data_IF_112597660089
#
_entry.id   IF_112597660089
#
_cell.length_a   1.000
_cell.length_b   1.000
_cell.length_c   1.000
_cell.angle_alpha   90.00
_cell.angle_beta   90.00
_cell.angle_gamma   90.00
#
_symmetry.space_group_name_H-M   'P 1'
#
loop_
_entity.id
_entity.type
_entity.pdbx_description
1 polymer ?
#
# COMPACT_ATOMS: atom_id res chain seq x y z
N UNK A 1 -16.47 -4.12 15.53
CA UNK A 1 -15.92 -2.93 14.71
C UNK A 1 -14.71 -4.26 14.81
N UNK A 2 -13.77 -4.85 13.35
CA UNK A 2 -12.94 -5.68 14.06
C UNK A 2 -11.70 -5.37 14.44
N UNK A 3 -10.27 -5.86 15.12
CA UNK A 3 -9.18 -5.14 15.60
C UNK A 3 -8.19 -5.80 14.31
N UNK A 4 -8.26 -4.01 14.20
CA UNK A 4 -7.24 -4.17 12.82
C UNK A 4 -6.22 -4.97 13.07
N UNK A 5 -5.25 -4.73 14.19
CA UNK A 5 -4.34 -5.84 14.36
C UNK A 5 -4.45 -7.19 13.91
N UNK A 6 -5.01 -7.63 13.50
CA UNK A 6 -5.25 -8.85 13.29
C UNK A 6 -5.82 -8.74 11.79
N UNK A 7 -6.23 -7.78 11.28
CA UNK A 7 -6.73 -7.53 9.72
C UNK A 7 -5.51 -7.34 9.08
N UNK A 8 -4.36 -7.01 9.47
CA UNK A 8 -3.32 -6.26 9.04
C UNK A 8 -2.67 -8.38 8.02
N UNK A 9 -3.31 -8.78 8.77
CA UNK A 9 -2.55 -9.98 8.47
C UNK A 9 -3.43 -10.95 7.10
N UNK A 10 -4.32 -9.75 6.79
CA UNK A 10 -4.92 -10.86 5.66
C UNK A 10 -5.76 -9.42 4.45
N UNK A 11 -4.71 -8.57 4.23
CA UNK A 11 -4.59 -7.05 3.56
C UNK A 11 -5.27 -7.98 1.50
N UNK A 12 -5.91 -7.34 1.01
CA UNK A 12 -7.00 -7.64 0.05
C UNK A 12 -6.35 -7.51 -1.53
N UNK A 13 -5.55 -6.64 -1.23
CA UNK A 13 -4.15 -6.27 -2.97
C UNK A 13 -3.06 -7.10 -2.40
N UNK A 14 -3.00 -7.72 -3.83
CA UNK A 14 -1.77 -8.37 -4.11
C UNK A 14 -0.91 -7.78 -5.18
N UNK A 15 -1.47 -6.88 -5.92
CA UNK A 15 -0.64 -6.64 -7.36
C UNK A 15 0.34 -5.07 -7.39
N UNK A 16 1.16 -4.67 -7.89
CA UNK A 16 1.78 -3.38 -8.11
C UNK A 16 2.18 -3.78 -9.37
N UNK A 17 1.62 -2.58 -10.00
CA UNK A 17 1.93 -2.36 -11.44
C UNK A 17 2.97 -1.33 -11.66
N UNK A 18 3.14 -1.34 -13.30
CA UNK A 18 4.58 -0.38 -13.55
C UNK A 18 5.07 0.62 -12.96
N UNK A 19 4.04 1.75 -13.31
CA UNK A 19 4.20 2.61 -12.45
C UNK A 19 3.76 3.43 -11.12
N UNK A 20 3.52 2.28 -10.57
CA UNK A 20 4.00 2.02 -8.89
C UNK A 20 5.62 1.33 -8.37
N UNK A 21 5.60 0.74 -9.16
CA UNK A 21 7.14 0.04 -9.27
C UNK A 21 8.43 0.96 -9.35
N UNK A 22 7.94 2.03 -10.30
CA UNK A 22 9.22 2.66 -10.75
C UNK A 22 9.09 4.51 -9.57
N UNK A 23 7.57 4.39 -9.12
CA UNK A 23 8.41 5.12 -7.77
C UNK A 23 8.84 4.94 -6.68
N UNK A 24 8.82 3.10 -6.21
CA UNK A 24 9.04 2.43 -5.29
C UNK A 24 10.78 2.65 -5.44
N UNK A 25 10.68 2.33 -6.86
CA UNK A 25 12.36 2.33 -7.03
C UNK A 25 13.09 3.60 -6.84
N UNK A 26 12.34 5.09 -7.22
CA UNK A 26 12.79 6.52 -6.68
C UNK A 26 12.59 6.51 -5.06
N UNK A 27 12.43 5.20 -4.47
CA UNK A 27 12.31 5.41 -2.78
C UNK A 27 13.20 4.36 -2.37
N UNK A 28 14.20 3.84 -3.33
CA UNK A 28 14.80 2.51 -2.97
C UNK A 28 14.82 1.57 -2.17
N UNK A 29 13.23 1.07 -2.45
CA UNK A 29 12.71 -0.37 -1.89
C UNK A 29 12.31 -1.29 -3.22
N UNK A 30 12.51 -1.01 -4.81
CA UNK A 30 12.04 -2.10 -5.41
C UNK A 30 12.75 -3.31 -5.02
N UNK A 31 14.48 -3.17 -4.69
CA UNK A 31 14.89 -4.12 -4.79
C UNK A 31 14.47 -5.25 -3.57
N UNK A 32 14.23 -4.79 -2.37
CA UNK A 32 13.58 -5.71 -1.24
C UNK A 32 12.05 -6.19 -1.42
N UNK A 33 11.39 -5.37 -2.28
CA UNK A 33 10.34 -5.99 -2.87
C UNK A 33 10.06 -7.03 -4.00
N UNK A 34 11.36 -6.99 -4.43
CA UNK A 34 11.66 -7.91 -5.53
C UNK A 34 12.50 -9.48 -4.77
N UNK A 35 12.71 -8.96 -3.92
CA UNK A 35 13.34 -9.98 -3.18
C UNK A 35 11.86 -11.34 -2.79
N UNK A 36 11.13 -10.57 -2.34
CA UNK A 36 9.77 -11.31 -1.62
C UNK A 36 8.61 -11.20 -2.29
N UNK A 37 8.56 -10.75 -3.82
CA UNK A 37 7.40 -10.40 -4.75
C UNK A 37 7.92 -11.54 -6.05
N UNK A 38 6.65 -12.15 -6.32
CA UNK A 38 6.49 -12.70 -7.33
C UNK A 38 6.16 -11.95 -8.58
N UNK A 39 7.13 -11.65 -9.57
CA UNK A 39 7.44 -10.97 -10.77
C UNK A 39 6.52 -11.70 -11.81
N UNK A 40 5.23 -11.15 -12.70
CA UNK A 40 4.47 -11.78 -13.44
C UNK A 40 4.61 -10.76 -14.75
N UNK A 41 5.17 -11.11 -15.98
CA UNK A 41 4.92 -11.02 -17.02
C UNK A 41 3.95 -11.41 -18.02
N UNK A 42 3.66 -12.10 -17.64
CA UNK A 42 2.32 -12.66 -18.93
C UNK A 42 1.24 -13.10 -17.99
N UNK A 43 0.34 -14.03 -18.79
CA UNK A 43 -0.81 -14.77 -18.27
C UNK A 43 -1.90 -15.62 -19.20
N UNK A 44 -1.84 -16.78 -18.89
CA UNK A 44 -2.27 -17.15 -19.69
C UNK A 44 -4.20 -17.74 -19.65
N UNK A 45 -5.13 -17.40 -20.37
CA UNK A 45 -6.39 -17.16 -19.96
C UNK A 45 -7.21 -19.16 -20.70
N UNK A 46 -7.98 -19.25 -20.13
CA UNK A 46 -8.97 -20.50 -20.44
C UNK A 46 -10.01 -20.18 -20.29
N UNK A 47 -10.60 -20.94 -21.32
CA UNK A 47 -12.01 -20.69 -21.64
C UNK A 47 -12.29 -22.06 -22.05
N UNK A 48 -13.67 -22.87 -21.22
CA UNK A 48 -14.12 -24.50 -21.34
C UNK A 48 -13.13 -25.23 -22.22
N UNK A 49 -12.25 -25.19 -20.97
CA UNK A 49 -10.88 -26.10 -21.31
C UNK A 49 -9.84 -26.10 -22.42
N UNK A 50 -9.98 -24.65 -23.00
CA UNK A 50 -9.77 -24.02 -24.29
C UNK A 50 -8.35 -23.16 -23.69
N UNK A 51 -7.09 -22.95 -24.54
CA UNK A 51 -6.64 -21.51 -24.25
C UNK A 51 -7.43 -20.70 -25.53
N UNK A 52 -7.28 -19.25 -24.88
CA UNK A 52 -8.23 -18.06 -25.38
C UNK A 52 -7.25 -16.83 -25.13
N UNK A 53 -7.20 -16.47 -26.32
CA UNK A 53 -5.78 -15.44 -26.47
C UNK A 53 -6.29 -13.92 -26.38
N UNK A 54 -5.47 -13.13 -26.19
CA UNK A 54 -5.51 -11.47 -26.43
C UNK A 54 -7.14 -11.02 -25.66
N UNK A 55 -7.56 -11.80 -24.40
CA UNK A 55 -8.44 -11.61 -23.43
C UNK A 55 -7.87 -11.46 -21.93
N UNK A 56 -8.30 -10.66 -21.30
CA UNK A 56 -8.35 -10.78 -19.66
C UNK A 56 -6.82 -10.27 -19.44
N UNK A 57 -5.65 -10.31 -18.54
CA UNK A 57 -4.77 -10.17 -18.35
C UNK A 57 -3.48 -9.91 -19.49
N UNK A 58 -3.85 -11.03 -20.56
CA UNK A 58 -2.74 -10.63 -21.70
C UNK A 58 -2.60 -9.65 -22.16
N UNK A 59 -3.80 -9.19 -22.81
CA UNK A 59 -3.72 -7.59 -22.90
C UNK A 59 -3.36 -6.52 -22.24
N UNK A 60 -3.38 -6.41 -20.61
CA UNK A 60 -2.54 -5.41 -19.43
C UNK A 60 -1.38 -6.08 -19.91
N UNK A 61 -0.40 -7.11 -19.67
CA UNK A 61 1.15 -7.45 -19.91
C UNK A 61 1.01 -6.58 -21.59
N UNK A 62 0.65 -6.78 -22.64
CA UNK A 62 1.01 -6.27 -23.80
C UNK A 62 0.99 -4.75 -23.76
N UNK A 63 0.62 -4.01 -23.00
CA UNK A 63 0.30 -2.86 -22.41
C UNK A 63 1.66 -2.51 -21.56
N UNK A 64 1.80 -2.99 -21.30
CA UNK A 64 3.20 -2.85 -20.34
C UNK A 64 4.85 -3.26 -20.91
N UNK A 65 4.69 -3.46 -21.88
CA UNK A 65 5.05 -3.78 -22.89
C UNK A 65 6.18 -2.52 -23.59
N UNK A 66 7.17 -1.87 -23.08
CA UNK A 66 7.74 -0.51 -23.40
C UNK A 66 7.92 0.47 -22.47
N UNK A 67 7.32 0.32 -21.33
CA UNK A 67 7.91 0.80 -19.65
C UNK A 67 8.76 0.82 -19.17
N UNK A 68 9.60 1.60 -18.56
CA UNK A 68 10.56 1.54 -18.01
C UNK A 68 10.59 -0.07 -17.01
N UNK A 69 9.63 -0.06 -16.34
CA UNK A 69 9.63 -1.40 -15.43
C UNK A 69 8.61 -2.01 -16.53
N UNK A 70 8.32 -3.40 -17.16
CA UNK A 70 7.50 -3.98 -18.08
C UNK A 70 6.65 -4.97 -17.42
N UNK A 71 6.80 -5.03 -15.91
CA UNK A 71 6.12 -6.40 -15.25
C UNK A 71 4.75 -5.78 -14.15
N UNK A 72 4.37 -6.80 -13.58
CA UNK A 72 3.74 -6.04 -12.38
C UNK A 72 4.52 -7.14 -11.38
N UNK A 73 4.27 -6.76 -9.64
CA UNK A 73 5.23 -7.51 -8.56
C UNK A 73 3.73 -7.90 -8.31
N UNK A 74 3.43 -8.96 -7.93
CA UNK A 74 2.33 -10.05 -6.97
C UNK A 74 2.83 -10.30 -5.79
N UNK A 75 2.60 -9.38 -4.64
CA UNK A 75 3.06 -9.64 -3.50
C UNK A 75 1.72 -9.05 -2.62
N UNK A 76 1.52 -10.57 -1.39
CA UNK A 76 0.79 -10.20 -0.33
C UNK A 76 0.90 -8.41 0.19
N UNK A 77 -0.45 -7.65 0.23
CA UNK A 77 -0.57 -6.58 1.31
C UNK A 77 0.34 -6.20 2.16
N UNK A 78 -0.13 -7.52 2.89
CA UNK A 78 1.39 -6.92 4.13
C UNK A 78 2.60 -6.90 4.17
N UNK A 79 3.20 -7.88 3.07
CA UNK A 79 4.21 -7.52 2.67
C UNK A 79 4.80 -6.42 1.94
N UNK A 80 3.87 -5.91 1.46
CA UNK A 80 4.68 -4.05 1.10
C UNK A 80 4.23 -3.79 1.33
N UNK A 81 3.16 -3.48 2.82
CA UNK A 81 3.22 -2.15 3.68
C UNK A 81 4.10 -2.88 4.70
N UNK A 82 5.00 -3.71 4.77
CA UNK A 82 6.33 -4.55 5.91
C UNK A 82 6.92 -3.55 5.27
N UNK A 83 7.82 -3.42 4.18
CA UNK A 83 8.63 -2.88 3.68
C UNK A 83 8.31 -1.63 3.91
N UNK A 84 7.09 -0.34 3.33
CA UNK A 84 7.37 0.62 3.15
C UNK A 84 7.28 1.02 4.76
N UNK A 85 6.75 0.28 5.82
CA UNK A 85 6.52 0.67 7.24
C UNK A 85 8.25 0.63 7.44
N UNK A 86 8.67 -0.22 7.33
CA UNK A 86 10.16 -0.62 8.27
C UNK A 86 11.15 0.50 7.74
N UNK A 87 10.99 1.16 6.37
CA UNK A 87 11.73 2.35 5.59
C UNK A 87 10.95 3.50 6.08
N UNK A 88 9.86 4.37 6.03
CA UNK A 88 9.36 4.68 7.23
C UNK A 88 9.74 5.20 8.63
N UNK A 89 10.00 3.82 9.44
CA UNK A 89 10.42 3.77 11.01
C UNK A 89 11.99 3.94 10.98
N UNK A 90 12.91 3.86 9.55
CA UNK A 90 14.69 3.41 9.45
C UNK A 90 14.83 5.26 8.81
N UNK A 91 13.57 5.88 8.44
CA UNK A 91 13.88 7.43 8.83
C UNK A 91 13.27 8.49 10.10
N UNK A 92 13.00 7.31 10.67
CA UNK A 92 12.46 8.53 12.14
C UNK A 92 11.28 8.58 12.30
N UNK A 93 10.14 7.92 11.65
CA UNK A 93 8.96 7.65 11.55
C UNK A 93 8.31 7.03 12.54
N UNK A 94 6.83 7.58 13.08
CA UNK A 94 6.51 6.95 14.04
C UNK A 94 5.32 6.67 13.55
N UNK A 95 5.18 5.04 13.90
CA UNK A 95 3.36 4.80 12.92
C UNK A 95 2.46 4.73 13.82
N UNK A 96 1.31 5.26 13.75
CA UNK A 96 0.52 5.32 14.78
C UNK A 96 -0.71 4.30 14.24
N UNK A 97 -0.22 2.98 14.51
CA UNK A 97 -1.40 1.76 14.26
C UNK A 97 -2.01 1.68 15.70
N UNK A 98 -3.32 1.24 15.08
CA UNK A 98 -4.53 1.23 15.92
C UNK A 98 -5.28 2.18 17.04
N UNK A 99 -4.58 3.13 16.16
CA UNK A 99 -5.41 4.58 16.45
C UNK A 99 -6.62 4.46 15.46
N UNK A 100 -7.30 5.19 16.17
CA UNK A 100 -8.92 5.58 15.42
C UNK A 100 -8.97 7.03 15.13
N UNK A 101 -9.17 7.39 14.44
CA UNK A 101 -9.12 8.87 14.07
C UNK A 101 -11.00 9.07 14.11
N UNK A 102 -11.13 9.54 15.17
CA UNK A 102 -12.48 10.19 16.20
C UNK A 102 -13.20 11.62 15.50
N UNK A 103 -12.46 12.58 14.48
CA UNK A 103 -12.83 13.45 14.19
C UNK A 103 -12.03 14.20 13.71
N UNK A 104 -11.86 15.63 12.74
CA UNK A 104 -10.84 16.78 12.99
C UNK A 104 -11.82 17.97 13.13
N UNK A 105 -10.80 19.27 13.50
CA UNK A 105 -11.37 20.51 13.86
C UNK A 105 -10.72 21.22 12.38
N UNK A 106 -11.07 22.31 11.92
CA UNK A 106 -10.41 23.11 10.70
C UNK A 106 -10.60 24.64 11.55
N UNK A 107 -9.24 25.29 12.08
CA UNK A 107 -9.60 26.65 12.92
C UNK A 107 -9.76 27.76 12.12
N UNK A 108 -10.51 28.77 11.95
CA UNK A 108 -10.05 30.00 10.77
C UNK A 108 -8.90 30.27 11.40
N UNK A 109 -8.76 30.89 12.51
CA UNK A 109 -7.81 31.63 12.85
C UNK A 109 -6.68 30.42 14.09
N UNK A 110 -5.88 30.68 14.11
CA UNK A 110 -4.47 30.10 14.83
C UNK A 110 -3.42 30.90 15.41
N UNK A 111 -3.20 30.65 16.75
CA UNK A 111 -1.91 31.15 16.98
C UNK A 111 -0.48 30.42 16.70
N UNK A 112 -0.70 29.33 16.39
CA UNK A 112 0.24 28.50 15.38
C UNK A 112 0.07 28.70 13.99
N UNK A 113 0.95 27.49 13.55
CA UNK A 113 0.71 27.66 11.81
C UNK A 113 0.00 25.98 11.62
N UNK A 114 -0.46 25.69 12.40
CA UNK A 114 -1.56 24.26 12.66
C UNK A 114 -2.78 24.43 13.22
N UNK A 115 -3.17 24.76 11.50
CA UNK A 115 -5.25 25.04 11.16
C UNK A 115 -5.87 23.59 11.73
N UNK A 116 -5.33 22.46 12.25
CA UNK A 116 -6.41 21.45 11.51
C UNK A 116 -6.07 20.76 13.63
N UNK A 117 -6.63 20.34 14.18
CA UNK A 117 -6.51 19.52 15.43
C UNK A 117 -7.74 18.17 14.82
N UNK A 118 -6.52 17.20 15.23
CA UNK A 118 -6.97 15.71 14.39
C UNK A 118 -7.29 14.77 16.18
N UNK A 119 -8.18 14.86 16.64
CA UNK A 119 -8.95 13.77 17.62
C UNK A 119 -8.80 12.28 17.40
N UNK A 120 -8.03 11.48 18.35
CA UNK A 120 -7.37 9.95 17.75
C UNK A 120 -7.59 9.48 19.30
N UNK A 121 -8.22 7.84 18.93
CA UNK A 121 -8.63 7.28 20.31
C UNK A 121 -7.52 5.54 20.24
N UNK A 122 -7.00 5.54 20.97
CA UNK A 122 -5.98 4.22 20.91
C UNK A 122 -7.11 3.13 20.75
N UNK A 123 -7.84 2.08 20.69
CA UNK A 123 -8.54 1.35 20.23
C UNK A 123 -8.21 0.53 21.31
N UNK A 124 -7.11 0.21 21.66
CA UNK A 124 -6.36 -0.85 22.82
C UNK A 124 -6.95 -0.43 23.82
N UNK A 125 -6.58 1.03 24.54
CA UNK A 125 -6.71 1.32 25.41
C UNK A 125 -8.02 2.34 26.02
N UNK A 126 -8.48 2.89 25.10
CA UNK A 126 -9.32 4.04 25.42
C UNK A 126 -8.58 5.24 24.91
N UNK A 127 -7.00 5.28 25.24
CA UNK A 127 -6.39 7.00 25.43
C UNK A 127 -6.65 7.26 24.40
N UNK A 128 -7.15 8.62 24.57
CA UNK A 128 -7.48 9.73 23.40
C UNK A 128 -6.09 10.62 23.38
N UNK A 129 -6.21 11.34 22.53
CA UNK A 129 -4.60 12.41 21.66
C UNK A 129 -5.75 13.36 20.54
N UNK A 130 -5.10 14.70 20.97
CA UNK A 130 -5.16 15.53 20.13
C UNK A 130 -3.95 15.89 19.02
N UNK A 131 -4.15 15.17 18.16
CA UNK A 131 -2.78 15.89 16.97
C UNK A 131 -2.70 17.15 16.42
N UNK A 132 -1.70 17.98 16.16
CA UNK A 132 -1.57 19.54 15.53
C UNK A 132 -1.00 19.15 14.25
#
# INVERSE_FOLDING_TARGET
QHDKTQQAMYGRATTLHPRTLELLDQLGLLDDLNQIGYVARDSVTYRDGKRVTSRGWEIMYQHMQGTFLDYCLNIRQKYSEEVIRDAYVSLGGEPYIGWQLDGFAVKEACDDDYKVDSHVTEVSSGRSLTVR
#
